data_IF_004141852446
#
_entry.id   IF_004141852446
#
_cell.length_a   1.000
_cell.length_b   1.000
_cell.length_c   1.000
_cell.angle_alpha   90.00
_cell.angle_beta   90.00
_cell.angle_gamma   90.00
#
_symmetry.space_group_name_H-M   'P 1'
#
loop_
_entity.id
_entity.type
_entity.pdbx_description
1 polymer ?
#
# COMPACT_ATOMS: atom_id res chain seq x y z
N UNK A 1 50.47 39.17 29.40
CA UNK A 1 51.00 39.94 28.66
C UNK A 1 50.94 39.83 27.26
N UNK A 2 50.42 40.79 26.77
CA UNK A 2 49.18 41.95 27.24
C UNK A 2 48.08 42.83 26.36
N UNK A 3 47.31 43.29 26.62
CA UNK A 3 46.33 44.21 26.06
C UNK A 3 45.90 43.98 24.61
N UNK A 4 45.05 44.60 23.46
CA UNK A 4 44.15 45.36 23.73
C UNK A 4 43.13 45.07 23.10
N UNK A 5 41.79 45.98 23.43
CA UNK A 5 40.52 46.12 22.81
C UNK A 5 40.41 46.83 21.51
N UNK A 6 39.43 46.69 20.55
CA UNK A 6 38.71 47.89 19.60
C UNK A 6 37.40 47.49 18.88
N UNK A 7 36.60 48.14 19.70
CA UNK A 7 35.45 48.42 19.25
C UNK A 7 35.24 49.12 18.47
N UNK A 8 33.80 48.99 17.18
CA UNK A 8 33.31 49.85 16.67
C UNK A 8 31.89 49.53 16.26
N UNK A 9 31.20 50.88 16.91
CA UNK A 9 29.47 50.84 16.65
C UNK A 9 29.26 51.38 15.27
N UNK A 10 28.21 51.22 15.07
CA UNK A 10 27.59 52.03 13.96
C UNK A 10 25.95 51.61 13.73
N UNK A 11 25.71 52.27 14.63
CA UNK A 11 23.85 52.37 14.60
C UNK A 11 23.17 53.16 13.19
N UNK A 12 22.26 52.51 12.92
CA UNK A 12 21.41 53.50 12.50
C UNK A 12 20.47 52.91 12.22
N UNK A 13 18.98 52.27 12.51
CA UNK A 13 17.50 53.01 13.00
C UNK A 13 16.85 53.33 11.37
N UNK A 14 15.64 52.33 11.02
CA UNK A 14 14.57 53.11 10.87
C UNK A 14 13.35 52.29 11.03
N UNK A 15 12.25 53.53 11.97
CA UNK A 15 10.89 52.91 12.12
C UNK A 15 10.22 52.49 11.42
N UNK A 16 9.53 51.65 11.80
CA UNK A 16 7.83 51.74 12.37
C UNK A 16 6.91 51.42 11.13
N UNK A 17 5.86 50.36 11.55
CA UNK A 17 5.34 50.56 12.03
C UNK A 17 4.07 49.41 11.80
N UNK A 18 2.74 48.91 12.40
CA UNK A 18 1.86 47.59 12.42
C UNK A 18 0.74 48.26 11.61
N UNK A 19 -0.03 47.60 11.26
CA UNK A 19 -1.46 47.73 10.91
C UNK A 19 -2.63 46.29 11.13
N UNK A 20 -2.96 46.45 12.24
CA UNK A 20 -3.95 45.65 12.61
C UNK A 20 -5.28 45.85 12.52
N UNK A 21 -6.65 45.24 11.64
CA UNK A 21 -8.14 45.55 12.02
C UNK A 21 -8.64 44.35 11.61
N UNK A 22 -9.57 43.92 12.62
CA UNK A 22 -10.92 42.62 12.65
C UNK A 22 -11.38 44.01 13.60
N UNK A 23 -13.13 44.32 13.69
CA UNK A 23 -14.19 43.27 13.22
C UNK A 23 -15.24 43.29 12.60
N UNK A 24 -16.45 43.09 12.62
CA UNK A 24 -18.21 43.17 12.73
C UNK A 24 -18.74 43.57 11.58
N UNK A 25 -20.11 43.27 11.39
CA UNK A 25 -21.12 42.42 12.00
C UNK A 25 -22.48 42.55 11.30
N UNK A 26 -23.41 42.20 11.66
CA UNK A 26 -24.35 41.87 11.17
C UNK A 26 -24.97 42.56 9.12
N UNK A 27 -25.75 41.55 8.85
CA UNK A 27 -27.86 41.73 9.46
C UNK A 27 -28.61 41.11 8.10
N UNK A 28 -29.54 40.41 9.32
CA UNK A 28 -30.35 39.75 9.05
C UNK A 28 -31.48 40.47 7.36
N UNK A 29 -32.25 39.42 7.27
CA UNK A 29 -33.78 39.57 6.95
C UNK A 29 -34.38 38.80 5.50
N UNK A 30 -35.74 38.15 5.70
CA UNK A 30 -36.68 38.20 5.19
C UNK A 30 -36.95 37.86 3.61
N UNK A 31 -37.53 36.67 4.04
CA UNK A 31 -39.20 36.24 2.74
C UNK A 31 -39.56 36.30 1.57
N UNK A 32 -39.49 35.56 0.72
CA UNK A 32 -40.83 35.38 0.07
C UNK A 32 -40.93 33.97 -0.53
N UNK A 33 -41.56 32.74 -0.05
CA UNK A 33 -42.83 32.26 -0.59
C UNK A 33 -43.38 31.64 -1.71
N UNK A 34 -43.34 30.18 -2.09
CA UNK A 34 -43.42 29.77 -3.31
C UNK A 34 -44.41 28.24 -2.82
N UNK A 35 -45.52 28.35 -2.33
CA UNK A 35 -46.17 26.85 -2.03
C UNK A 35 -46.39 25.75 -3.32
N UNK A 36 -46.35 24.63 -3.25
CA UNK A 36 -47.10 23.75 -3.75
C UNK A 36 -46.79 22.31 -2.80
N UNK A 37 -48.00 22.08 -2.00
CA UNK A 37 -48.75 20.81 -1.48
C UNK A 37 -49.07 19.94 -3.13
N UNK A 38 -48.86 18.55 -2.91
CA UNK A 38 -49.92 17.52 -3.30
C UNK A 38 -49.67 16.55 -2.40
N UNK A 39 -50.77 15.64 -2.06
CA UNK A 39 -50.45 14.91 -1.00
C UNK A 39 -50.61 13.59 -1.52
N UNK A 40 -50.49 12.44 -0.55
CA UNK A 40 -51.41 11.15 -0.36
C UNK A 40 -50.07 10.08 -1.14
N UNK A 41 -49.75 9.37 -0.13
CA UNK A 41 -49.83 7.47 -0.08
C UNK A 41 -51.42 7.30 0.20
N UNK A 42 -51.87 5.90 0.15
CA UNK A 42 -51.95 4.43 0.67
C UNK A 42 -51.40 3.42 -0.04
N UNK A 43 -51.47 2.58 1.21
CA UNK A 43 -50.92 0.96 1.25
C UNK A 43 -52.26 -0.19 0.56
N UNK A 44 -51.44 -0.86 0.62
CA UNK A 44 -52.03 -2.33 0.50
C UNK A 44 -51.52 -3.62 -0.75
N UNK A 45 -50.83 -4.56 -0.29
CA UNK A 45 -51.07 -6.05 0.47
C UNK A 45 -51.01 -6.91 -0.65
N UNK A 46 -50.68 -8.03 -0.37
CA UNK A 46 -50.78 -9.74 -0.49
C UNK A 46 -50.29 -10.24 -1.47
N UNK A 47 -49.53 -10.76 -1.52
CA UNK A 47 -49.09 -12.59 -1.96
C UNK A 47 -49.54 -13.00 -3.56
N UNK A 48 -48.84 -13.88 -4.01
CA UNK A 48 -48.23 -15.18 -4.00
C UNK A 48 -47.62 -15.69 -5.19
N UNK A 49 -46.92 -16.65 -5.03
CA UNK A 49 -46.97 -17.63 -5.90
C UNK A 49 -45.52 -18.15 -6.65
N UNK A 50 -44.53 -18.89 -6.71
CA UNK A 50 -43.71 -19.19 -7.75
C UNK A 50 -44.31 -19.99 -9.16
N UNK A 51 -43.61 -19.86 -10.06
CA UNK A 51 -43.12 -21.08 -10.52
C UNK A 51 -41.88 -21.40 -11.32
N UNK A 52 -41.62 -22.71 -11.45
CA UNK A 52 -39.91 -23.66 -11.89
C UNK A 52 -39.71 -23.01 -13.61
N UNK A 53 -38.67 -22.53 -14.09
CA UNK A 53 -38.52 -22.82 -15.40
C UNK A 53 -37.35 -22.26 -16.09
N UNK A 54 -35.87 -22.82 -15.85
CA UNK A 54 -35.40 -23.97 -16.80
C UNK A 54 -35.18 -23.12 -18.22
N UNK A 55 -33.47 -22.93 -18.19
CA UNK A 55 -32.39 -22.91 -19.32
C UNK A 55 -31.60 -22.17 -19.76
N UNK A 56 -30.55 -22.91 -19.62
CA UNK A 56 -29.31 -22.37 -20.06
C UNK A 56 -27.40 -22.74 -19.40
N UNK A 57 -26.96 -23.64 -20.27
CA UNK A 57 -25.78 -23.80 -19.99
C UNK A 57 -24.61 -23.14 -19.94
N UNK A 58 -23.30 -23.42 -18.91
CA UNK A 58 -22.15 -23.61 -19.56
C UNK A 58 -21.27 -24.06 -18.32
N UNK A 59 -20.67 -25.40 -18.78
CA UNK A 59 -20.03 -26.46 -17.67
C UNK A 59 -18.79 -26.04 -18.43
N UNK A 60 -17.78 -25.61 -17.71
CA UNK A 60 -16.49 -25.65 -18.10
C UNK A 60 -15.78 -26.55 -17.18
N UNK A 61 -15.25 -27.65 -17.17
CA UNK A 61 -14.00 -28.71 -16.02
C UNK A 61 -13.43 -27.86 -15.20
N UNK A 62 -13.62 -28.96 -14.07
CA UNK A 62 -13.16 -29.16 -13.16
C UNK A 62 -12.18 -30.23 -13.35
N UNK A 63 -10.87 -30.15 -13.71
CA UNK A 63 -9.80 -30.86 -13.72
C UNK A 63 -8.64 -30.33 -12.79
N UNK A 64 -8.76 -31.56 -11.50
CA UNK A 64 -7.92 -31.94 -10.90
C UNK A 64 -7.03 -31.33 -10.07
N UNK A 65 -7.08 -30.94 -8.48
CA UNK A 65 -6.15 -30.28 -7.43
C UNK A 65 -6.23 -31.81 -6.54
N UNK A 66 -5.70 -32.61 -6.52
CA UNK A 66 -5.24 -33.62 -5.26
C UNK A 66 -3.47 -33.75 -5.61
N UNK A 67 -2.96 -32.29 -4.97
CA UNK A 67 -1.75 -32.20 -4.84
C UNK A 67 -1.20 -33.19 -2.98
N UNK A 68 -1.01 -34.33 -3.39
CA UNK A 68 -0.48 -34.73 -2.55
C UNK A 68 1.06 -34.63 -1.93
N UNK A 69 0.76 -34.06 -0.63
CA UNK A 69 2.52 -34.13 0.12
C UNK A 69 3.20 -35.10 -0.53
N UNK A 70 4.52 -34.53 -0.53
CA UNK A 70 6.01 -35.09 -1.21
C UNK A 70 6.78 -34.68 -0.08
N UNK A 71 6.93 -35.39 1.45
CA UNK A 71 8.19 -35.07 2.47
C UNK A 71 9.70 -35.27 1.62
N UNK A 72 10.70 -34.38 1.76
CA UNK A 72 11.73 -34.08 2.06
C UNK A 72 12.21 -35.27 1.71
N UNK A 73 13.39 -35.78 0.55
CA UNK A 73 14.28 -36.06 0.02
C UNK A 73 15.24 -35.86 -1.37
N UNK A 74 15.32 -34.59 -1.39
CA UNK A 74 17.18 -34.20 -1.86
C UNK A 74 17.73 -33.12 -1.69
N UNK A 75 19.19 -33.23 -1.15
CA UNK A 75 19.54 -32.42 -1.26
C UNK A 75 21.21 -32.95 -1.27
N UNK A 76 21.93 -32.39 -2.15
CA UNK A 76 22.37 -31.00 -2.50
C UNK A 76 22.34 -30.66 -3.95
N UNK A 77 22.13 -31.25 -4.93
CA UNK A 77 21.91 -31.08 -6.34
C UNK A 77 21.30 -30.60 -7.11
N UNK A 78 20.00 -30.51 -6.62
CA UNK A 78 18.94 -29.37 -6.46
C UNK A 78 18.95 -27.94 -6.31
N UNK A 79 20.04 -27.90 -5.04
CA UNK A 79 19.95 -26.40 -4.24
C UNK A 79 20.71 -25.59 -5.39
N UNK A 80 21.81 -26.36 -5.93
CA UNK A 80 22.72 -25.40 -7.28
C UNK A 80 22.14 -25.27 -8.36
N UNK A 81 20.61 -26.38 -8.57
CA UNK A 81 19.71 -26.08 -9.61
C UNK A 81 19.06 -24.77 -9.72
N UNK A 82 18.49 -24.98 -8.56
CA UNK A 82 17.48 -23.88 -8.26
C UNK A 82 18.27 -22.44 -7.75
N UNK A 83 19.28 -21.96 -7.23
CA UNK A 83 20.30 -20.89 -7.66
C UNK A 83 20.03 -20.66 -8.51
N UNK A 84 21.03 -21.16 -9.65
CA UNK A 84 21.01 -20.81 -10.85
C UNK A 84 20.05 -20.18 -11.36
N UNK A 85 19.16 -20.90 -11.39
CA UNK A 85 17.60 -20.61 -11.67
C UNK A 85 17.03 -19.88 -11.32
N UNK A 86 17.19 -19.15 -10.31
CA UNK A 86 16.28 -18.26 -9.49
C UNK A 86 18.08 -16.81 -10.01
N UNK A 87 19.22 -16.95 -10.39
CA UNK A 87 20.01 -16.36 -10.86
C UNK A 87 19.66 -15.42 -11.87
N UNK A 88 18.80 -16.78 -13.19
CA UNK A 88 19.01 -16.35 -14.36
C UNK A 88 17.03 -15.78 -14.58
N UNK A 89 16.49 -16.28 -13.44
CA UNK A 89 15.25 -15.27 -13.39
C UNK A 89 15.45 -13.84 -12.69
N UNK A 90 16.59 -13.72 -12.08
CA UNK A 90 16.99 -12.03 -11.87
C UNK A 90 17.46 -11.21 -13.06
N UNK A 91 18.68 -12.42 -13.66
CA UNK A 91 18.98 -11.90 -14.84
C UNK A 91 17.67 -10.89 -16.21
N UNK A 92 16.90 -11.60 -16.39
CA UNK A 92 15.67 -11.61 -17.05
C UNK A 92 14.90 -10.07 -16.77
N UNK A 93 14.56 -10.24 -15.72
CA UNK A 93 13.73 -9.50 -14.57
C UNK A 93 14.72 -8.28 -14.48
N UNK A 94 15.56 -7.93 -14.53
CA UNK A 94 16.82 -6.97 -14.72
C UNK A 94 16.53 -6.63 -16.03
N UNK A 95 16.77 -7.19 -17.09
CA UNK A 95 17.11 -6.52 -18.68
C UNK A 95 15.93 -5.84 -18.83
N UNK A 96 14.92 -6.28 -18.93
CA UNK A 96 13.26 -6.09 -19.07
C UNK A 96 12.69 -5.06 -18.18
N UNK A 97 13.49 -4.44 -16.97
CA UNK A 97 13.16 -3.39 -15.76
C UNK A 97 14.40 -2.49 -16.76
N UNK A 98 15.57 -2.91 -16.48
CA UNK A 98 16.69 -1.69 -17.68
C UNK A 98 16.33 -0.68 -18.53
N UNK A 99 15.41 -1.96 -19.54
CA UNK A 99 14.84 -1.24 -20.69
C UNK A 99 13.58 -0.55 -20.74
N UNK A 100 12.91 -1.07 -19.52
CA UNK A 100 11.48 0.08 -19.14
C UNK A 100 11.84 0.92 -18.63
N UNK A 101 13.10 1.32 -17.84
CA UNK A 101 13.73 2.15 -17.46
C UNK A 101 14.17 3.50 -18.14
N UNK A 102 15.02 2.69 -19.18
CA UNK A 102 15.46 3.22 -20.25
C UNK A 102 14.40 4.27 -21.12
N UNK A 103 13.69 3.45 -21.62
CA UNK A 103 12.57 3.87 -22.57
C UNK A 103 11.35 4.98 -22.43
N UNK A 104 11.32 5.16 -20.60
CA UNK A 104 10.71 6.25 -19.62
C UNK A 104 11.78 6.91 -19.19
N UNK A 105 12.43 7.20 -19.63
CA UNK A 105 13.41 8.51 -18.95
C UNK A 105 13.50 8.30 -17.86
N UNK A 106 13.89 7.29 -17.07
CA UNK A 106 13.91 7.28 -15.63
C UNK A 106 15.26 6.88 -15.09
N UNK A 107 15.87 7.72 -14.14
CA UNK A 107 17.05 7.48 -13.30
C UNK A 107 16.76 5.90 -12.45
N UNK A 108 17.61 5.21 -11.90
CA UNK A 108 18.02 4.23 -11.28
C UNK A 108 18.91 2.85 -11.84
N UNK A 109 19.94 2.67 -10.70
CA UNK A 109 20.40 1.41 -10.52
C UNK A 109 19.41 -0.08 -10.11
N UNK A 110 19.85 -1.19 -10.90
CA UNK A 110 19.23 -2.53 -10.33
C UNK A 110 20.28 -3.28 -9.26
N UNK A 111 19.53 -3.80 -8.65
CA UNK A 111 20.59 -4.60 -7.49
C UNK A 111 19.20 -6.10 -7.86
N UNK A 112 20.41 -6.93 -8.00
CA UNK A 112 19.99 -8.20 -8.32
C UNK A 112 20.67 -9.25 -7.46
N UNK A 113 19.43 -9.97 -6.58
CA UNK A 113 19.67 -10.99 -5.48
C UNK A 113 18.93 -12.20 -5.46
N UNK A 114 19.36 -12.96 -4.47
CA UNK A 114 18.21 -14.66 -3.94
C UNK A 114 17.68 -14.05 -2.64
N UNK A 115 16.80 -13.91 -2.37
CA UNK A 115 15.99 -13.92 -1.34
C UNK A 115 15.61 -15.47 -1.36
N UNK A 116 15.93 -16.66 -0.10
CA UNK A 116 15.53 -17.68 0.12
C UNK A 116 15.11 -18.38 -1.10
N UNK A 117 13.82 -18.26 -1.68
CA UNK A 117 13.18 -19.51 -2.80
C UNK A 117 12.80 -18.68 -3.60
N UNK A 118 13.00 -17.60 -3.70
CA UNK A 118 12.61 -16.57 -5.05
C UNK A 118 13.79 -15.50 -5.34
N UNK A 119 13.68 -14.97 -6.69
CA UNK A 119 14.33 -13.99 -7.33
C UNK A 119 14.13 -12.24 -6.51
N UNK A 120 15.07 -11.72 -6.16
CA UNK A 120 14.58 -10.12 -5.96
C UNK A 120 15.30 -9.01 -6.71
N UNK A 121 14.49 -8.24 -7.02
CA UNK A 121 14.99 -6.97 -7.73
C UNK A 121 14.69 -5.89 -7.04
N UNK A 122 16.08 -4.78 -7.07
CA UNK A 122 15.71 -3.80 -6.25
C UNK A 122 16.40 -2.62 -7.30
N UNK A 123 15.55 -1.77 -7.21
CA UNK A 123 15.56 -0.38 -8.00
C UNK A 123 16.39 0.50 -7.35
N UNK A 124 17.84 1.10 -6.73
CA UNK A 124 17.99 2.00 -6.15
C UNK A 124 18.80 3.39 -6.94
N UNK A 125 19.04 4.35 -6.07
CA UNK A 125 19.55 5.49 -6.66
C UNK A 125 20.86 5.31 -6.99
N UNK A 126 20.77 5.93 -8.24
CA UNK A 126 22.18 5.60 -8.93
C UNK A 126 23.17 7.23 -8.62
N UNK A 127 23.82 6.83 -9.40
CA UNK A 127 24.90 7.82 -9.19
C UNK A 127 24.51 9.15 -10.05
N UNK A 128 23.83 8.70 -10.88
CA UNK A 128 23.08 9.86 -11.93
C UNK A 128 21.76 10.45 -11.40
N UNK A 129 21.06 9.79 -10.85
CA UNK A 129 19.71 10.29 -10.22
C UNK A 129 18.66 9.81 -9.17
N UNK A 130 18.13 10.56 -8.18
CA UNK A 130 17.56 9.39 -7.21
C UNK A 130 16.11 8.63 -8.28
N UNK A 131 15.75 7.28 -7.41
CA UNK A 131 14.72 6.89 -7.96
C UNK A 131 13.08 7.54 -7.93
N UNK A 132 12.69 7.54 -9.27
CA UNK A 132 11.59 8.59 -9.15
C UNK A 132 10.50 7.91 -8.49
N UNK A 133 10.45 8.42 -7.41
CA UNK A 133 8.91 8.49 -6.57
C UNK A 133 7.66 7.70 -6.99
N UNK A 134 7.63 8.28 -8.54
CA UNK A 134 5.92 8.22 -9.24
C UNK A 134 6.43 6.21 -9.64
N UNK A 135 7.59 5.68 -9.64
CA UNK A 135 7.45 4.57 -10.04
C UNK A 135 7.13 3.22 -8.93
N UNK A 136 6.77 4.19 -7.42
CA UNK A 136 6.13 3.45 -6.23
C UNK A 136 4.32 3.67 -6.64
N UNK A 137 4.01 4.97 -6.72
CA UNK A 137 3.14 5.28 -7.42
C UNK A 137 1.71 5.67 -5.75
N UNK A 138 0.89 5.74 -5.63
CA UNK A 138 -0.17 5.63 -4.86
C UNK A 138 -0.45 4.67 -3.88
N UNK A 139 -0.08 4.39 -2.56
CA UNK A 139 -0.50 3.01 -1.97
C UNK A 139 1.05 2.35 -2.40
N UNK A 140 2.30 2.43 -3.49
CA UNK A 140 2.57 1.03 -3.69
C UNK A 140 2.03 0.53 -4.90
N UNK A 141 0.66 0.82 -5.69
CA UNK A 141 -0.01 0.41 -6.98
C UNK A 141 0.53 -0.23 -8.38
N UNK A 142 1.81 1.22 -8.40
CA UNK A 142 2.51 1.19 -9.58
C UNK A 142 3.67 0.14 -9.20
N UNK A 143 4.59 -0.14 -7.98
CA UNK A 143 5.42 -1.23 -7.83
C UNK A 143 4.70 -2.29 -8.12
N UNK A 144 3.74 -2.67 -7.66
CA UNK A 144 2.55 -4.11 -7.62
C UNK A 144 1.96 -4.31 -8.80
N UNK A 145 2.17 -3.51 -9.74
CA UNK A 145 1.93 -3.31 -11.31
C UNK A 145 3.00 -3.71 -11.98
N UNK A 146 4.10 -3.11 -12.12
CA UNK A 146 5.84 -3.23 -12.44
C UNK A 146 6.42 -4.22 -11.94
N UNK A 147 5.87 -5.12 -10.46
CA UNK A 147 6.80 -6.52 -10.10
C UNK A 147 5.57 -7.77 -10.40
N UNK A 148 3.84 -7.48 -11.34
CA UNK A 148 3.55 -8.30 -11.74
C UNK A 148 3.68 -8.52 -14.02
N UNK A 149 4.02 -7.07 -14.07
CA UNK A 149 4.61 -7.09 -15.23
C UNK A 149 5.85 -7.93 -15.58
N UNK A 150 6.53 -7.68 -14.44
CA UNK A 150 8.41 -8.18 -14.68
C UNK A 150 7.84 -9.60 -14.44
N UNK A 151 7.12 -10.33 -13.51
CA UNK A 151 6.93 -11.43 -13.35
C UNK A 151 6.18 -12.46 -14.67
N UNK A 152 5.71 -11.51 -15.48
CA UNK A 152 5.31 -11.98 -16.85
C UNK A 152 5.98 -12.24 -17.82
N UNK A 153 6.93 -11.13 -17.97
CA UNK A 153 7.96 -11.24 -18.75
C UNK A 153 9.26 -12.06 -18.12
N UNK A 154 9.65 -12.18 -16.80
CA UNK A 154 10.29 -13.58 -16.99
C UNK A 154 9.16 -15.22 -17.24
N UNK A 155 8.34 -14.93 -16.91
CA UNK A 155 7.35 -16.35 -17.86
C UNK A 155 8.10 -16.41 -18.85
N UNK A 156 7.45 -15.33 -20.25
CA UNK A 156 7.51 -15.45 -21.21
C UNK A 156 8.84 -16.29 -21.51
N UNK A 157 10.04 -15.99 -21.25
CA UNK A 157 11.64 -16.22 -21.18
C UNK A 157 12.01 -17.53 -20.50
N UNK A 158 11.51 -17.65 -19.84
CA UNK A 158 11.57 -18.86 -18.97
C UNK A 158 10.93 -19.44 -19.16
N UNK A 159 9.53 -19.65 -19.64
CA UNK A 159 8.32 -20.91 -19.32
C UNK A 159 8.14 -21.06 -18.10
N UNK A 160 8.21 -20.20 -17.03
CA UNK A 160 7.89 -20.82 -15.72
C UNK A 160 7.24 -19.73 -15.22
N UNK A 161 6.49 -20.00 -14.14
CA UNK A 161 5.93 -18.93 -13.46
C UNK A 161 7.65 -18.25 -11.96
N UNK A 162 7.17 -17.15 -12.32
CA UNK A 162 8.48 -16.65 -11.20
C UNK A 162 7.75 -16.43 -10.27
N UNK A 163 8.64 -16.38 -9.06
CA UNK A 163 8.31 -15.82 -7.67
C UNK A 163 8.92 -14.37 -7.06
N UNK A 164 9.12 -14.08 -8.14
CA UNK A 164 9.92 -12.67 -8.07
C UNK A 164 9.43 -11.21 -7.37
N UNK A 165 10.97 -10.83 -6.67
CA UNK A 165 10.14 -9.74 -5.90
C UNK A 165 10.25 -8.34 -6.25
N UNK A 166 9.80 -7.30 -6.79
CA UNK A 166 10.06 -6.26 -6.95
C UNK A 166 10.53 -5.23 -4.94
N UNK A 167 11.09 -4.59 -5.16
CA UNK A 167 11.36 -3.45 -4.45
C UNK A 167 12.08 -1.69 -5.31
N UNK A 168 11.37 -0.83 -4.31
CA UNK A 168 11.96 -0.03 -5.52
C UNK A 168 12.06 1.54 -3.96
N UNK A 169 13.55 1.95 -3.92
CA UNK A 169 14.09 2.70 -2.98
C UNK A 169 14.00 1.89 -1.51
N UNK A 170 13.72 0.60 -1.15
CA UNK A 170 13.35 0.40 -0.04
C UNK A 170 11.85 0.49 0.38
N UNK A 171 11.47 0.68 -0.33
CA UNK A 171 9.79 1.44 0.23
C UNK A 171 9.07 0.20 0.75
N UNK A 172 8.99 -0.83 0.56
CA UNK A 172 8.65 -2.19 1.29
C UNK A 172 8.96 -1.91 3.01
N UNK A 173 10.24 -1.89 3.24
CA UNK A 173 10.87 -1.21 4.64
C UNK A 173 10.10 0.10 5.16
N UNK A 174 10.28 1.10 4.23
CA UNK A 174 9.65 1.89 4.87
C UNK A 174 7.74 2.10 5.50
N UNK A 175 7.61 0.84 4.74
CA UNK A 175 6.13 1.16 4.30
C UNK A 175 5.70 0.04 5.55
N UNK A 176 6.40 -1.07 6.22
CA UNK A 176 6.18 -1.96 7.14
C UNK A 176 6.81 -1.08 8.36
N UNK A 177 7.46 -0.06 8.46
CA UNK A 177 7.96 0.32 9.65
C UNK A 177 6.69 2.00 9.87
N UNK A 178 5.65 2.25 8.86
CA UNK A 178 5.00 3.24 8.87
C UNK A 178 3.80 2.43 9.75
N UNK A 179 3.49 1.25 8.98
CA UNK A 179 2.24 0.23 9.44
C UNK A 179 2.20 -0.32 10.99
N UNK A 180 3.58 -0.16 11.10
CA UNK A 180 3.88 -0.56 13.00
C UNK A 180 3.30 0.74 13.54
N UNK A 181 3.99 1.69 13.19
CA UNK A 181 4.20 2.90 14.24
C UNK A 181 2.43 3.52 13.96
N UNK A 182 1.61 3.20 12.96
CA UNK A 182 0.19 3.49 12.51
C UNK A 182 -0.40 2.17 13.96
N UNK A 183 -0.36 0.73 14.01
CA UNK A 183 -0.53 0.10 14.45
C UNK A 183 -0.31 0.11 15.99
N UNK A 184 0.57 0.90 16.66
CA UNK A 184 0.93 1.39 18.05
C UNK A 184 0.28 2.43 18.44
N UNK A 185 -0.11 3.58 17.50
CA UNK A 185 -0.97 4.59 17.82
C UNK A 185 -2.26 4.12 18.33
N UNK A 186 -2.77 3.28 17.23
CA UNK A 186 -3.74 2.55 17.31
C UNK A 186 -4.01 1.85 18.38
N UNK A 187 -3.29 1.06 18.84
CA UNK A 187 -3.30 -0.08 20.23
C UNK A 187 -2.86 1.18 21.61
N UNK A 188 -2.67 2.48 21.51
CA UNK A 188 -2.64 3.14 22.65
C UNK A 188 -3.88 3.63 23.04
N UNK A 189 -4.50 4.13 21.49
CA UNK A 189 -5.83 4.71 21.47
C UNK A 189 -6.90 3.77 22.27
N UNK A 190 -7.22 2.53 21.61
CA UNK A 190 -7.80 1.50 21.77
C UNK A 190 -8.09 1.04 23.73
N UNK A 191 -6.65 0.86 24.27
CA UNK A 191 -6.27 0.88 25.38
C UNK A 191 -6.21 1.43 26.44
N UNK A 192 -6.44 2.81 25.72
CA UNK A 192 -6.95 4.51 26.96
C UNK A 192 -8.23 4.28 26.77
N UNK A 193 -8.69 4.52 25.56
CA UNK A 193 -10.44 4.81 25.29
C UNK A 193 -11.21 3.32 25.69
N UNK A 194 -11.09 2.46 25.72
CA UNK A 194 -12.13 0.97 25.67
C UNK A 194 -12.59 0.70 24.50
N UNK A 195 -12.36 1.07 23.39
CA UNK A 195 -13.36 1.24 22.62
C UNK A 195 -12.57 0.62 21.35
N UNK A 196 -13.34 0.17 20.66
CA UNK A 196 -12.79 -0.59 18.90
C UNK A 196 -12.44 0.19 18.03
N UNK A 197 -10.99 0.47 17.57
CA UNK A 197 -10.86 1.06 16.31
C UNK A 197 -10.62 1.10 15.01
N UNK A 198 -11.08 1.21 14.10
CA UNK A 198 -11.33 0.45 12.76
C UNK A 198 -10.01 1.30 11.71
N UNK A 199 -9.05 1.18 10.99
CA UNK A 199 -8.24 1.87 10.41
C UNK A 199 -8.63 1.46 9.20
N UNK A 200 -7.51 2.58 8.21
CA UNK A 200 -7.84 3.09 6.60
C UNK A 200 -7.83 1.61 5.70
N UNK A 201 -8.32 0.88 5.29
CA UNK A 201 -8.39 0.23 4.38
C UNK A 201 -6.95 -0.35 3.65
N UNK A 202 -6.50 -1.57 3.54
CA UNK A 202 -4.95 -1.84 3.50
C UNK A 202 -5.09 -3.00 3.05
N UNK A 203 -3.94 -3.51 2.55
CA UNK A 203 -3.52 -4.68 1.14
C UNK A 203 -3.94 -5.73 2.47
N UNK A 204 -3.96 -7.42 1.87
CA UNK A 204 -3.61 -8.05 2.92
C UNK A 204 -2.46 -8.46 3.55
N UNK A 205 -1.07 -8.19 2.87
CA UNK A 205 0.10 -8.15 3.19
C UNK A 205 0.34 -7.12 4.47
N UNK A 206 -0.18 -5.85 4.54
CA UNK A 206 -0.40 -4.61 5.54
C UNK A 206 -1.05 -5.18 6.66
N UNK A 207 -2.34 -5.68 6.12
CA UNK A 207 -3.28 -5.91 7.61
C UNK A 207 -2.43 -6.63 8.54
N UNK A 208 -2.00 -7.91 7.93
CA UNK A 208 -0.89 -9.00 8.34
C UNK A 208 0.23 -8.25 9.60
N UNK A 209 0.66 -7.29 8.54
CA UNK A 209 1.33 -6.30 9.43
C UNK A 209 1.31 -5.93 10.99
N UNK A 210 -0.03 -5.68 10.75
CA UNK A 210 -1.24 -4.81 11.65
C UNK A 210 -1.31 -5.63 12.93
N UNK A 211 -1.94 -6.98 12.43
CA UNK A 211 -1.94 -7.97 12.82
C UNK A 211 -1.31 -8.47 13.97
N UNK A 212 0.02 -9.08 12.92
CA UNK A 212 0.81 -9.21 13.80
C UNK A 212 1.60 -8.18 14.91
N UNK A 213 1.55 -6.77 14.91
CA UNK A 213 1.85 -5.82 15.74
C UNK A 213 0.47 -5.59 17.30
N UNK A 214 -0.85 -6.06 17.01
CA UNK A 214 -1.61 -6.12 17.52
C UNK A 214 -1.95 -7.23 18.63
N UNK A 215 -1.43 -8.18 18.46
CA UNK A 215 -1.17 -10.05 18.60
C UNK A 215 -0.25 -9.43 19.80
N UNK A 216 0.83 -9.62 19.49
CA UNK A 216 1.91 -8.93 20.02
C UNK A 216 2.13 -8.11 21.58
N UNK A 217 0.89 -6.99 20.89
CA UNK A 217 0.64 -5.98 22.25
C UNK A 217 -0.51 -6.69 23.00
N UNK A 218 -1.12 -8.04 22.77
CA UNK A 218 -1.95 -8.65 23.56
C UNK A 218 -3.68 -8.55 23.40
N UNK A 219 -3.79 -7.82 21.98
CA UNK A 219 -5.17 -7.08 21.84
C UNK A 219 -5.33 -8.69 20.59
N UNK A 220 -6.86 -8.15 20.70
CA UNK A 220 -7.90 -9.04 19.27
C UNK A 220 -7.65 -7.87 18.24
N UNK A 221 -7.83 -8.72 17.05
CA UNK A 221 -8.25 -7.73 15.47
C UNK A 221 -9.02 -8.41 14.76
N UNK A 222 -9.69 -8.05 14.25
CA UNK A 222 -10.77 -8.56 12.94
C UNK A 222 -10.37 -8.04 11.94
N UNK A 223 -10.50 -8.39 10.66
CA UNK A 223 -10.35 -7.78 9.13
C UNK A 223 -12.00 -7.83 8.87
N UNK A 224 -12.33 -6.67 8.94
CA UNK A 224 -13.85 -6.27 8.30
C UNK A 224 -13.86 -5.74 6.72
N UNK A 225 -14.46 -5.93 6.06
CA UNK A 225 -15.09 -5.92 4.48
C UNK A 225 -14.47 -6.76 3.34
N UNK A 226 -14.54 -6.10 2.04
CA UNK A 226 -14.47 -7.06 0.94
C UNK A 226 -13.08 -6.39 0.85
N UNK A 227 -12.24 -6.64 -0.38
CA UNK A 227 -10.88 -6.17 -1.08
C UNK A 227 -11.90 -5.12 -2.29
N UNK A 228 -11.29 -4.15 -2.56
CA UNK A 228 -9.93 -3.19 -1.60
C UNK A 228 -10.31 -2.37 -0.33
N UNK A 229 -11.31 -2.85 -0.46
CA UNK A 229 -11.88 -1.73 1.13
C UNK A 229 -12.08 -2.08 2.62
N UNK A 230 -11.40 -3.46 2.78
CA UNK A 230 -11.09 -4.60 3.78
C UNK A 230 -10.01 -3.66 4.45
N UNK A 231 -10.15 -3.62 5.73
CA UNK A 231 -9.34 -3.15 7.03
C UNK A 231 -9.62 -3.47 8.16
N UNK A 232 -8.36 -2.92 9.38
CA UNK A 232 -8.44 -3.82 10.38
C UNK A 232 -9.24 -3.06 11.63
N UNK A 233 -10.00 -3.89 12.07
CA UNK A 233 -10.51 -3.40 13.57
C UNK A 233 -9.70 -4.33 14.80
N UNK A 234 -9.47 -2.80 15.45
CA UNK A 234 -9.01 -3.44 16.43
C UNK A 234 -9.86 -3.57 17.90
N UNK A 235 -10.17 -4.64 19.17
CA UNK A 235 -11.04 -5.10 19.94
C UNK A 235 -10.11 -4.67 21.14
N UNK A 236 -10.88 -3.39 21.86
CA UNK A 236 -10.07 -3.79 23.30
C UNK A 236 -10.00 -5.00 24.31
N UNK A 237 -9.30 -5.28 25.39
CA UNK A 237 -9.30 -6.37 26.37
C UNK A 237 -9.84 -6.58 26.76
#
# INVERSE_FOLDING_TARGET
MSDTTSTEDLTTDLEAAPSATEPESTNSTDSAEGSIDTAASPSDAEQADAPEGEDGDDAVDAEDAEGADVAEADAPAKKGSRVRQLEREGEVAADFLETLLDIADLDGDLDVDVDGDRAAVAIVDSDEGRVPRRLVGPDGKVLEALQELTRLAVQVETGERSRLMLDIAGHRAQRRATLVELARVAIEDVKATGEKKSLEPMSAFERKVVHDEVAAAGLESESEGVDPKRHVVILPA
#
